data_IF_613289799578
#
_entry.id   IF_613289799578
#
_cell.length_a   1.000
_cell.length_b   1.000
_cell.length_c   1.000
_cell.angle_alpha   90.00
_cell.angle_beta   90.00
_cell.angle_gamma   90.00
#
_symmetry.space_group_name_H-M   'P 1'
#
loop_
_entity.id
_entity.type
_entity.pdbx_description
1 polymer ?
#
# COMPACT_ATOMS: atom_id res chain seq x y z
N UNK A 1 -1.73 -8.75 14.16
CA UNK A 1 -0.04 -8.92 14.14
C UNK A 1 0.04 -10.42 14.36
N UNK A 2 1.02 -11.51 13.01
CA UNK A 2 1.59 -12.41 13.13
C UNK A 2 2.92 -12.34 13.05
N UNK A 3 3.23 -13.20 13.94
CA UNK A 3 4.84 -13.01 14.11
C UNK A 3 5.88 -14.59 13.57
N UNK A 4 6.99 -14.51 12.82
CA UNK A 4 7.74 -15.38 12.54
C UNK A 4 9.14 -15.12 13.42
N UNK A 5 9.06 -16.51 14.83
CA UNK A 5 10.17 -15.90 15.56
C UNK A 5 11.46 -17.42 14.95
N UNK A 6 12.45 -16.82 14.23
CA UNK A 6 13.36 -17.82 13.41
C UNK A 6 15.06 -17.54 13.77
N UNK A 7 15.62 -18.53 12.87
CA UNK A 7 16.73 -18.03 12.35
C UNK A 7 17.13 -18.28 11.45
N UNK A 8 18.84 -18.43 10.96
CA UNK A 8 18.41 -18.14 9.25
C UNK A 8 19.35 -20.04 9.28
N UNK A 9 19.72 -20.60 10.28
CA UNK A 9 20.35 -22.42 9.86
C UNK A 9 19.25 -22.87 10.21
N UNK A 10 18.27 -22.44 11.00
CA UNK A 10 16.87 -23.22 11.13
C UNK A 10 16.33 -24.11 10.25
N UNK A 11 16.85 -26.09 10.19
CA UNK A 11 16.16 -26.34 9.39
C UNK A 11 14.32 -26.28 9.38
N UNK A 12 14.18 -26.26 10.14
CA UNK A 12 12.40 -26.19 9.81
C UNK A 12 12.34 -24.86 9.62
N UNK A 13 12.70 -23.78 9.89
CA UNK A 13 12.29 -22.37 9.53
C UNK A 13 12.29 -22.14 8.19
N UNK A 14 13.89 -22.90 7.60
CA UNK A 14 14.00 -22.61 6.21
C UNK A 14 13.01 -23.24 5.24
N UNK A 15 12.34 -24.45 5.72
CA UNK A 15 10.94 -25.37 5.59
C UNK A 15 9.75 -24.31 4.96
N UNK A 16 9.61 -23.91 6.21
CA UNK A 16 8.40 -23.00 6.29
C UNK A 16 8.21 -21.74 6.07
N UNK A 17 9.36 -21.16 5.97
CA UNK A 17 9.68 -19.56 5.78
C UNK A 17 8.75 -19.12 4.22
N UNK A 18 8.91 -19.82 3.37
CA UNK A 18 8.40 -19.96 1.79
C UNK A 18 6.63 -19.69 2.27
N UNK A 19 6.23 -20.86 3.06
CA UNK A 19 5.03 -20.96 3.12
C UNK A 19 4.56 -19.56 3.86
N UNK A 20 4.89 -19.04 5.29
CA UNK A 20 4.79 -18.21 5.94
C UNK A 20 4.70 -16.81 4.97
N UNK A 21 5.66 -16.71 3.91
CA UNK A 21 5.41 -15.62 2.33
C UNK A 21 4.24 -15.88 1.65
N UNK A 22 4.09 -16.74 1.36
CA UNK A 22 2.60 -17.00 0.41
C UNK A 22 0.88 -16.79 0.94
N UNK A 23 1.54 -16.86 2.31
CA UNK A 23 0.35 -16.81 3.60
C UNK A 23 0.52 -14.98 3.70
N UNK A 24 1.33 -14.57 3.25
CA UNK A 24 1.54 -13.08 3.96
C UNK A 24 1.29 -12.39 2.37
N UNK A 25 1.50 -12.92 1.39
CA UNK A 25 0.48 -13.05 0.13
C UNK A 25 -1.23 -12.82 -0.05
N UNK A 26 -1.35 -13.92 0.86
CA UNK A 26 -2.90 -13.92 0.77
C UNK A 26 -3.50 -13.45 1.23
N UNK A 27 -2.76 -12.74 2.07
CA UNK A 27 -3.22 -11.97 3.44
C UNK A 27 -3.36 -10.22 3.28
N UNK A 28 -2.81 -9.98 2.03
CA UNK A 28 -2.97 -8.84 1.76
C UNK A 28 -1.93 -7.60 1.91
N UNK A 29 -0.40 -8.38 2.01
CA UNK A 29 0.66 -8.01 2.42
C UNK A 29 0.75 -6.52 2.73
N UNK A 30 0.20 -6.75 4.13
CA UNK A 30 0.90 -6.11 5.41
C UNK A 30 -0.42 -4.57 5.16
N UNK A 31 -1.67 -4.53 4.15
CA UNK A 31 -2.36 -3.99 3.86
C UNK A 31 -3.88 -4.64 4.55
N UNK A 32 -3.84 -5.93 4.76
CA UNK A 32 -5.37 -6.83 5.05
C UNK A 32 -5.47 -6.49 6.88
N UNK A 33 -5.77 -7.74 7.38
CA UNK A 33 -6.66 -7.53 8.18
C UNK A 33 -5.76 -8.47 9.11
N UNK A 34 -4.60 -8.84 9.12
CA UNK A 34 -3.05 -9.02 9.26
C UNK A 34 -2.07 -8.42 9.18
N UNK A 35 -1.29 -8.48 9.98
CA UNK A 35 0.17 -7.57 9.81
C UNK A 35 1.19 -8.60 10.01
N UNK A 36 2.48 -8.95 9.34
CA UNK A 36 3.26 -9.91 9.09
C UNK A 36 4.96 -9.00 9.39
N UNK A 37 5.53 -9.91 10.48
CA UNK A 37 6.48 -9.55 10.82
C UNK A 37 7.46 -10.95 11.07
N UNK A 38 8.64 -10.93 10.82
CA UNK A 38 9.85 -11.78 11.30
C UNK A 38 10.51 -11.33 12.04
N UNK A 39 11.00 -12.06 13.22
CA UNK A 39 12.10 -11.86 14.39
C UNK A 39 13.12 -12.83 14.19
N UNK A 40 14.63 -12.30 14.20
CA UNK A 40 15.74 -13.30 13.88
C UNK A 40 16.18 -13.85 15.48
N UNK A 41 16.63 -14.55 15.68
CA UNK A 41 17.94 -14.91 16.84
C UNK A 41 18.80 -15.61 16.40
N UNK A 42 19.99 -13.79 17.01
CA UNK A 42 21.40 -14.35 16.72
C UNK A 42 21.97 -13.72 15.46
N UNK A 43 21.34 -13.80 14.51
CA UNK A 43 21.83 -13.05 12.93
C UNK A 43 22.14 -12.14 12.71
N UNK A 44 23.01 -11.32 11.52
CA UNK A 44 23.52 -9.99 11.68
C UNK A 44 22.22 -9.76 10.21
N UNK A 45 22.32 -8.46 9.61
CA UNK A 45 21.21 -8.27 8.73
C UNK A 45 21.95 -8.84 7.46
N UNK A 46 23.03 -9.37 7.00
CA UNK A 46 23.48 -9.47 5.99
C UNK A 46 23.44 -11.35 5.65
N UNK A 47 23.16 -12.12 6.78
CA UNK A 47 23.09 -13.01 6.96
C UNK A 47 21.14 -13.28 6.87
N UNK A 48 20.61 -12.42 7.65
CA UNK A 48 18.84 -12.48 7.22
C UNK A 48 18.96 -12.34 5.86
N UNK A 49 19.47 -11.17 4.93
CA UNK A 49 18.97 -10.93 3.91
C UNK A 49 19.41 -12.20 2.87
N UNK A 50 20.66 -13.06 3.22
CA UNK A 50 21.48 -14.14 2.12
C UNK A 50 19.87 -15.20 3.01
N UNK A 51 19.46 -15.61 3.73
CA UNK A 51 18.31 -16.26 4.27
C UNK A 51 17.29 -15.92 3.41
N UNK A 52 16.84 -14.56 3.19
CA UNK A 52 15.65 -14.24 2.01
C UNK A 52 15.70 -14.61 0.82
N UNK A 53 16.87 -14.29 0.39
CA UNK A 53 17.41 -14.77 -1.03
C UNK A 53 17.49 -16.08 -1.34
N UNK A 54 18.11 -16.87 -0.30
CA UNK A 54 18.01 -18.43 -0.86
C UNK A 54 16.70 -18.78 -0.50
N UNK A 55 15.80 -18.89 0.78
CA UNK A 55 14.55 -19.73 0.76
C UNK A 55 13.76 -18.82 0.26
N UNK A 56 13.24 -17.49 0.13
CA UNK A 56 12.33 -16.65 -0.21
C UNK A 56 12.60 -16.21 -1.79
N UNK A 57 13.29 -16.48 -2.41
CA UNK A 57 14.18 -16.30 -4.10
C UNK A 57 13.70 -14.56 -4.12
N UNK A 58 14.93 -14.46 -3.18
CA UNK A 58 14.75 -12.66 -2.95
C UNK A 58 13.94 -11.93 -1.53
N UNK A 59 13.55 -11.09 -1.43
CA UNK A 59 12.79 -10.16 -0.49
C UNK A 59 11.49 -10.51 0.37
N UNK A 60 11.59 -10.46 1.53
CA UNK A 60 10.29 -11.30 2.02
C UNK A 60 9.02 -11.04 1.56
N UNK A 61 9.09 -9.63 1.80
CA UNK A 61 7.93 -8.47 1.49
C UNK A 61 7.37 -8.13 2.48
N UNK A 62 7.93 -8.77 3.63
CA UNK A 62 7.24 -8.33 5.35
C UNK A 62 8.40 -7.93 5.98
N UNK A 63 8.26 -7.06 6.68
CA UNK A 63 9.75 -6.83 8.02
C UNK A 63 10.41 -8.01 8.37
N UNK A 64 11.50 -7.77 8.46
CA UNK A 64 12.86 -8.66 9.31
C UNK A 64 13.48 -7.91 9.42
N UNK A 65 13.73 -8.58 11.32
CA UNK A 65 14.23 -7.40 12.45
C UNK A 65 15.60 -8.69 12.69
N UNK A 66 16.50 -8.35 12.13
CA UNK A 66 17.75 -9.06 12.46
C UNK A 66 18.07 -9.50 13.72
N UNK A 67 18.78 -10.42 14.24
CA UNK A 67 19.00 -10.68 15.94
C UNK A 67 19.85 -9.94 16.57
N UNK A 68 21.00 -9.04 15.43
CA UNK A 68 21.96 -8.52 16.20
C UNK A 68 21.44 -6.94 15.74
N UNK A 69 21.32 -6.26 14.50
CA UNK A 69 21.04 -5.17 14.33
C UNK A 69 19.68 -4.28 14.54
N UNK A 70 18.46 -5.64 14.09
CA UNK A 70 17.91 -5.01 14.40
C UNK A 70 16.50 -5.52 15.82
N UNK A 71 17.26 -5.93 16.99
CA UNK A 71 16.59 -6.15 17.62
C UNK A 71 16.29 -7.64 17.52
N UNK A 72 16.02 -8.13 16.54
CA UNK A 72 15.20 -9.67 17.13
C UNK A 72 15.64 -10.34 17.99
N UNK A 73 16.97 -10.70 18.63
CA UNK A 73 17.01 -11.26 19.58
C UNK A 73 16.37 -11.08 21.40
N UNK A 74 16.26 -9.13 21.16
CA UNK A 74 15.89 -9.18 21.98
C UNK A 74 14.31 -9.02 22.70
N UNK A 75 13.64 -9.25 21.49
CA UNK A 75 12.25 -9.69 21.10
C UNK A 75 12.32 -11.27 21.24
N UNK A 76 12.92 -11.71 21.00
CA UNK A 76 12.52 -13.16 21.12
C UNK A 76 12.72 -13.58 22.75
N UNK A 77 13.63 -13.34 23.25
CA UNK A 77 14.16 -13.62 24.74
C UNK A 77 13.18 -12.66 25.50
N UNK A 78 12.01 -11.72 25.18
CA UNK A 78 11.34 -10.77 25.82
C UNK A 78 10.04 -12.07 25.77
N UNK A 79 9.91 -12.28 24.77
CA UNK A 79 8.22 -13.30 24.18
C UNK A 79 8.78 -14.84 24.80
N UNK A 80 10.36 -15.05 25.14
CA UNK A 80 10.48 -16.74 25.75
C UNK A 80 10.62 -17.55 24.73
N UNK A 81 10.46 -17.35 23.21
CA UNK A 81 10.71 -18.16 22.59
C UNK A 81 12.28 -19.52 22.72
N UNK A 82 11.27 -20.50 22.82
CA UNK A 82 12.29 -21.79 23.61
C UNK A 82 12.24 -22.51 21.92
N UNK A 83 11.54 -22.68 20.69
CA UNK A 83 11.91 -23.25 19.62
C UNK A 83 11.93 -22.73 18.65
N UNK A 84 11.77 -23.08 17.41
CA UNK A 84 12.32 -22.40 16.30
C UNK A 84 11.43 -23.31 15.03
N UNK A 85 10.84 -23.08 14.05
CA UNK A 85 10.25 -21.63 14.28
C UNK A 85 9.19 -21.31 15.27
N UNK A 86 8.94 -20.50 15.89
CA UNK A 86 7.43 -20.46 16.36
C UNK A 86 6.65 -19.22 15.81
N UNK A 87 5.26 -19.52 15.68
CA UNK A 87 4.61 -18.32 15.36
C UNK A 87 3.71 -18.09 16.14
N UNK A 88 3.52 -16.91 15.93
CA UNK A 88 2.28 -16.03 17.48
C UNK A 88 1.57 -15.47 16.89
N UNK A 89 0.45 -15.42 16.92
CA UNK A 89 -0.96 -14.43 16.46
C UNK A 89 -1.30 -13.57 17.50
N UNK A 90 -0.99 -12.42 17.10
CA UNK A 90 -1.67 -11.10 18.58
C UNK A 90 -2.94 -10.53 17.80
N UNK A 91 -3.81 -10.34 18.58
CA UNK A 91 -5.32 -9.49 18.35
C UNK A 91 -4.88 -8.29 18.23
N UNK A 92 -5.90 -7.25 17.97
CA UNK A 92 -5.46 -6.18 18.14
C UNK A 92 -5.88 -5.23 19.49
N UNK A 93 -6.59 -5.78 20.45
CA UNK A 93 -6.33 -5.58 21.57
C UNK A 93 -5.29 -6.07 22.59
N UNK A 94 -3.99 -6.17 21.81
CA UNK A 94 -2.78 -7.23 22.24
C UNK A 94 -2.72 -8.19 23.00
N UNK A 95 -3.70 -9.33 22.89
CA UNK A 95 -3.35 -10.38 23.55
C UNK A 95 -3.25 -11.58 22.14
N UNK A 96 -2.10 -12.15 23.14
CA UNK A 96 -1.73 -13.41 22.09
C UNK A 96 -3.06 -14.30 22.27
N UNK A 97 -3.46 -14.66 21.16
CA UNK A 97 -4.59 -15.70 20.78
C UNK A 97 -4.18 -16.84 20.19
N UNK A 98 -2.62 -16.92 19.69
CA UNK A 98 -1.96 -18.46 19.34
C UNK A 98 -0.94 -18.45 19.84
N UNK A 99 -0.21 -18.99 20.68
CA UNK A 99 1.39 -18.85 21.35
C UNK A 99 2.13 -19.97 20.58
N UNK A 100 1.51 -20.60 19.50
CA UNK A 100 2.25 -21.35 19.06
C UNK A 100 1.60 -22.07 17.74
N UNK A 101 1.68 -21.41 16.48
CA UNK A 101 1.26 -22.57 15.56
C UNK A 101 2.00 -23.41 14.89
N UNK A 102 1.66 -24.62 15.29
CA UNK A 102 2.56 -26.32 15.36
C UNK A 102 1.91 -27.27 14.65
N UNK A 103 1.90 -27.97 13.90
CA UNK A 103 2.76 -27.72 12.76
C UNK A 103 2.48 -27.07 11.37
N UNK A 104 3.30 -26.70 10.55
CA UNK A 104 3.16 -25.97 9.57
C UNK A 104 3.28 -26.90 8.27
N UNK A 105 2.87 -26.98 7.10
CA UNK A 105 3.17 -28.52 6.09
C UNK A 105 3.01 -27.57 4.76
N UNK A 106 2.30 -26.48 4.73
CA UNK A 106 1.69 -25.87 3.87
C UNK A 106 1.34 -24.39 3.94
N UNK A 107 0.98 -23.38 3.21
CA UNK A 107 0.17 -21.89 3.88
C UNK A 107 -1.13 -22.24 4.33
N UNK A 108 -2.10 -23.13 3.55
CA UNK A 108 -3.34 -23.82 4.51
C UNK A 108 -3.11 -24.13 6.18
N UNK A 109 -1.76 -24.28 6.54
CA UNK A 109 -1.86 -24.55 7.74
C UNK A 109 -1.82 -23.30 8.37
N UNK A 110 -1.55 -21.90 8.30
CA UNK A 110 -1.91 -20.87 8.54
C UNK A 110 -3.21 -20.58 8.38
N UNK A 111 -4.04 -20.31 7.27
CA UNK A 111 -5.69 -20.12 6.87
C UNK A 111 -5.94 -21.03 7.83
N UNK A 112 -6.07 -22.05 8.64
CA UNK A 112 -6.84 -23.02 9.59
C UNK A 112 -6.69 -21.83 10.78
N UNK A 113 -5.72 -21.48 11.52
CA UNK A 113 -5.52 -20.21 12.61
C UNK A 113 -6.17 -19.33 12.45
N UNK A 114 -6.10 -18.68 10.95
CA UNK A 114 -6.83 -17.27 10.53
C UNK A 114 -7.97 -17.42 10.75
N UNK A 115 -8.87 -18.32 9.92
CA UNK A 115 -9.89 -18.73 9.71
C UNK A 115 -10.86 -18.66 11.41
N UNK A 116 -10.00 -19.61 11.79
CA UNK A 116 -10.66 -19.68 13.44
C UNK A 116 -10.80 -18.34 13.96
N UNK A 117 -9.90 -17.42 13.79
CA UNK A 117 -10.19 -15.88 14.30
C UNK A 117 -11.35 -14.81 13.36
N UNK A 118 -10.95 -15.49 12.88
CA UNK A 118 -12.41 -14.34 11.75
C UNK A 118 -11.72 -13.50 10.63
N UNK A 119 -10.49 -13.96 10.47
CA UNK A 119 -9.35 -13.41 9.02
C UNK A 119 -10.03 -13.94 7.72
N UNK A 120 -9.93 -13.55 6.95
CA UNK A 120 -10.20 -13.59 5.86
C UNK A 120 -9.25 -13.37 4.60
N UNK A 121 -8.86 -14.40 3.62
CA UNK A 121 -7.89 -14.18 2.73
C UNK A 121 -8.34 -12.66 1.64
N UNK A 122 -7.32 -11.82 1.52
CA UNK A 122 -7.55 -10.63 1.01
C UNK A 122 -5.92 -10.76 0.06
N UNK A 123 -5.67 -11.27 -0.87
CA UNK A 123 -4.92 -11.23 -2.08
C UNK A 123 -4.13 -9.98 -1.79
N UNK A 124 -2.92 -9.82 -1.88
CA UNK A 124 -1.98 -8.55 -1.90
C UNK A 124 -2.51 -7.34 -3.39
N UNK A 125 -2.70 -6.22 -3.08
CA UNK A 125 -3.39 -5.11 -4.04
C UNK A 125 -2.29 -5.60 -5.24
N UNK A 126 -2.71 -6.03 -6.39
CA UNK A 126 -2.06 -5.93 -7.56
C UNK A 126 -2.61 -4.99 -8.59
N UNK A 127 -2.85 -3.97 -7.99
CA UNK A 127 -3.64 -2.83 -8.89
C UNK A 127 -2.98 -1.82 -8.08
N UNK A 128 -2.70 -0.71 -8.56
CA UNK A 128 -2.44 1.22 -8.24
C UNK A 128 -4.22 1.33 -8.41
N UNK A 129 -4.70 1.25 -7.33
CA UNK A 129 -6.05 2.35 -7.49
C UNK A 129 -6.19 3.19 -7.66
N UNK A 130 -6.01 3.84 -9.35
CA UNK A 130 -6.31 5.39 -9.46
C UNK A 130 -7.07 5.38 -8.38
N UNK A 131 -7.00 6.64 -8.26
CA UNK A 131 -8.50 7.15 -7.25
C UNK A 131 -9.30 7.22 -8.55
N UNK A 132 -10.49 6.19 -8.96
CA UNK A 132 -11.17 6.49 -9.90
C UNK A 132 -11.88 8.04 -9.66
N UNK A 133 -11.18 9.04 -10.11
CA UNK A 133 -11.86 10.39 -9.37
C UNK A 133 -13.40 10.47 -9.64
N UNK A 134 -14.51 9.92 -8.80
CA UNK A 134 -15.98 10.27 -9.08
C UNK A 134 -16.33 11.48 -9.52
N UNK A 135 -14.91 12.08 -10.38
CA UNK A 135 -16.18 13.27 -11.66
C UNK A 135 -15.12 12.79 -12.59
N UNK A 136 -16.69 12.80 -13.84
CA UNK A 136 -16.58 11.95 -14.70
C UNK A 136 -16.42 13.44 -15.76
N UNK A 137 -15.03 14.42 -15.29
CA UNK A 137 -14.83 15.78 -15.91
C UNK A 137 -14.12 15.82 -16.98
N UNK A 138 -14.29 16.20 -18.45
CA UNK A 138 -13.53 16.83 -19.53
C UNK A 138 -13.66 18.06 -19.57
N UNK A 139 -11.93 17.95 -20.31
CA UNK A 139 -11.36 19.09 -20.36
C UNK A 139 -11.94 19.32 -22.13
N UNK A 140 -11.62 20.22 -23.00
CA UNK A 140 -11.87 20.33 -23.89
C UNK A 140 -11.77 21.52 -25.07
N UNK A 141 -10.88 22.24 -25.98
CA UNK A 141 -10.11 21.53 -26.71
C UNK A 141 -9.10 21.06 -26.24
N UNK A 142 -8.45 19.79 -25.95
CA UNK A 142 -6.83 19.31 -25.63
C UNK A 142 -6.44 18.87 -27.14
N UNK A 143 -5.13 19.26 -27.99
CA UNK A 143 -4.66 20.41 -26.96
C UNK A 143 -5.64 22.09 -27.00
N UNK A 144 -5.06 22.90 -26.03
CA UNK A 144 -6.01 23.91 -26.00
C UNK A 144 -4.84 25.64 -26.65
N UNK A 145 -5.59 25.97 -27.22
CA UNK A 145 -5.06 27.81 -27.59
C UNK A 145 -5.21 28.96 -27.28
N UNK A 146 -6.26 28.83 -26.29
CA UNK A 146 -6.27 30.23 -25.78
C UNK A 146 -7.25 30.34 -24.71
N UNK A 147 -7.90 28.89 -24.43
CA UNK A 147 -9.51 28.35 -23.35
C UNK A 147 -9.38 27.24 -23.62
N UNK A 148 -9.85 26.64 -22.12
CA UNK A 148 -10.72 25.39 -22.46
C UNK A 148 -11.97 25.59 -21.67
N UNK A 149 -12.83 24.31 -22.09
CA UNK A 149 -14.06 24.14 -21.77
C UNK A 149 -13.82 23.36 -20.68
N UNK A 150 -13.96 23.16 -19.58
CA UNK A 150 -14.28 21.84 -18.19
C UNK A 150 -15.82 21.64 -18.16
N UNK A 151 -16.21 20.33 -18.30
CA UNK A 151 -17.47 19.95 -18.30
C UNK A 151 -17.54 18.41 -17.48
N UNK A 152 -18.48 18.87 -16.50
CA UNK A 152 -18.77 16.88 -15.63
C UNK A 152 -19.95 16.66 -16.45
N UNK A 153 -19.38 15.30 -16.82
CA UNK A 153 -20.11 14.60 -18.12
C UNK A 153 -21.69 13.88 -17.24
N UNK A 154 -21.33 13.91 -15.79
CA UNK A 154 -22.44 13.35 -15.22
C UNK A 154 -23.40 14.65 -14.55
N UNK A 155 -22.77 15.49 -14.93
CA UNK A 155 -23.84 16.82 -14.52
C UNK A 155 -23.12 17.47 -13.24
N UNK A 156 -22.09 17.35 -12.45
CA UNK A 156 -21.54 17.41 -11.05
C UNK A 156 -21.43 19.05 -11.48
N UNK A 157 -21.72 19.58 -10.55
CA UNK A 157 -21.44 21.52 -10.67
C UNK A 157 -19.78 22.01 -9.94
N UNK A 158 -19.53 22.20 -10.75
CA UNK A 158 -17.60 22.55 -11.17
C UNK A 158 -17.71 24.02 -9.77
N UNK A 159 -16.93 23.57 -8.68
CA UNK A 159 -17.35 25.32 -7.73
C UNK A 159 -15.92 25.70 -7.80
N UNK A 160 -14.90 25.31 -8.17
CA UNK A 160 -13.50 25.71 -8.53
C UNK A 160 -12.44 24.95 -9.20
N UNK A 161 -11.51 25.95 -9.71
CA UNK A 161 -10.27 25.20 -10.00
C UNK A 161 -9.02 25.55 -10.22
N UNK A 162 -7.99 24.68 -10.55
CA UNK A 162 -6.84 24.92 -10.00
C UNK A 162 -5.90 24.22 -11.02
N UNK A 163 -4.96 25.78 -11.72
CA UNK A 163 -4.21 25.09 -12.93
C UNK A 163 -2.49 25.55 -12.41
N UNK A 164 -1.60 24.22 -12.62
CA UNK A 164 -0.24 23.90 -11.92
C UNK A 164 0.70 23.19 -12.97
N UNK A 165 1.61 23.44 -13.28
CA UNK A 165 2.74 22.92 -13.62
C UNK A 165 3.49 21.18 -12.83
N UNK A 166 4.54 21.10 -14.10
CA UNK A 166 4.89 19.70 -13.28
C UNK A 166 5.77 19.73 -12.29
N UNK A 167 6.06 21.19 -11.72
CA UNK A 167 6.95 21.40 -10.56
C UNK A 167 6.09 22.17 -9.80
N UNK A 168 4.69 21.77 -9.69
CA UNK A 168 3.54 22.24 -8.59
C UNK A 168 2.91 23.32 -8.62
N UNK A 169 3.89 24.34 -9.88
CA UNK A 169 3.90 25.96 -9.93
C UNK A 169 2.27 26.45 -10.12
N UNK A 170 1.46 26.89 -9.04
CA UNK A 170 0.29 27.43 -9.34
C UNK A 170 -0.05 28.61 -10.53
N UNK A 171 -0.46 28.39 -11.19
CA UNK A 171 -0.74 29.93 -12.20
C UNK A 171 -2.24 30.43 -12.39
N UNK A 172 -3.16 29.48 -12.20
CA UNK A 172 -4.58 29.93 -12.16
C UNK A 172 -5.41 29.30 -10.69
N UNK A 173 -5.89 29.80 -10.29
CA UNK A 173 -7.02 29.57 -8.99
C UNK A 173 -7.80 30.37 -8.83
N UNK A 174 -9.02 29.78 -9.15
CA UNK A 174 -10.52 30.43 -9.77
C UNK A 174 -11.68 29.42 -8.85
N UNK A 175 -12.03 30.07 -8.09
CA UNK A 175 -13.46 29.91 -7.49
C UNK A 175 -14.68 30.68 -8.29
N UNK A 176 -16.01 29.71 -8.68
CA UNK A 176 -16.97 29.78 -9.55
C UNK A 176 -17.97 30.70 -8.72
N UNK A 177 -18.75 31.80 -8.60
CA UNK A 177 -19.70 31.98 -7.99
C UNK A 177 -20.94 31.60 -8.39
N UNK A 178 -21.33 30.90 -9.61
CA UNK A 178 -21.91 30.12 -9.76
C UNK A 178 -21.89 28.67 -10.15
N UNK A 179 -21.87 27.86 -9.85
CA UNK A 179 -21.42 26.20 -9.45
C UNK A 179 -22.31 25.79 -10.82
N UNK A 180 -21.32 25.73 -11.97
CA UNK A 180 -22.28 25.12 -13.08
C UNK A 180 -21.43 23.66 -13.63
N UNK A 181 -22.84 23.13 -14.31
CA UNK A 181 -22.24 21.71 -15.00
C UNK A 181 -20.70 21.82 -15.98
N UNK A 182 -20.65 22.93 -16.64
CA UNK A 182 -19.57 23.75 -17.50
C UNK A 182 -18.92 25.14 -17.33
N UNK A 183 -18.06 25.31 -17.16
CA UNK A 183 -17.24 26.76 -16.98
C UNK A 183 -16.16 26.35 -17.60
N UNK A 184 -15.81 27.55 -18.30
CA UNK A 184 -15.19 28.47 -19.11
C UNK A 184 -13.85 28.64 -18.67
N UNK A 185 -12.69 28.32 -18.78
CA UNK A 185 -11.11 29.21 -18.60
C UNK A 185 -10.43 29.71 -19.53
N UNK A 186 -10.30 31.07 -19.26
CA UNK A 186 -9.10 31.57 -20.02
C UNK A 186 -7.62 31.38 -19.70
N UNK A 187 -6.82 30.81 -20.85
CA UNK A 187 -5.48 30.40 -20.65
C UNK A 187 -4.38 31.59 -21.40
N UNK A 188 -4.52 32.81 -21.14
CA UNK A 188 -3.77 33.85 -21.86
C UNK A 188 -2.37 33.83 -21.15
N UNK A 189 -3.00 33.74 -19.95
CA UNK A 189 -1.36 33.85 -18.83
C UNK A 189 -0.31 32.81 -18.81
N UNK A 190 -0.35 31.63 -19.72
CA UNK A 190 -0.10 30.06 -20.08
C UNK A 190 0.92 30.13 -21.32
N UNK A 191 2.22 30.16 -20.92
CA UNK A 191 3.10 29.52 -22.39
C UNK A 191 2.58 28.34 -22.91
N UNK A 192 2.88 28.29 -23.85
CA UNK A 192 3.21 26.40 -24.45
C UNK A 192 3.51 25.85 -23.45
N UNK A 193 3.30 24.44 -23.47
CA UNK A 193 3.43 23.52 -22.30
C UNK A 193 2.47 22.76 -21.88
N UNK A 194 3.07 21.89 -20.86
CA UNK A 194 2.25 20.60 -20.37
C UNK A 194 1.46 21.20 -18.89
N UNK A 195 0.46 21.36 -18.85
CA UNK A 195 0.06 21.69 -17.30
C UNK A 195 -1.45 20.42 -16.89
N UNK A 196 -1.22 20.74 -15.46
CA UNK A 196 -2.11 20.05 -14.79
C UNK A 196 -3.56 21.02 -14.62
N UNK A 197 -4.72 20.24 -14.43
CA UNK A 197 -5.67 21.34 -13.46
C UNK A 197 -6.71 19.99 -12.93
N UNK A 198 -6.62 20.79 -11.54
CA UNK A 198 -7.45 19.84 -10.44
C UNK A 198 -8.86 20.84 -10.70
N UNK A 199 -10.16 20.08 -10.51
CA UNK A 199 -11.61 20.45 -10.63
C UNK A 199 -11.85 20.14 -9.58
N UNK A 200 -12.67 20.90 -8.29
CA UNK A 200 -13.25 20.73 -7.55
C UNK A 200 -14.75 20.94 -7.86
N UNK A 201 -15.94 19.80 -7.95
CA UNK A 201 -17.18 19.75 -8.19
C UNK A 201 -18.07 19.95 -6.21
N UNK A 202 -19.13 20.06 -6.21
CA UNK A 202 -20.14 20.08 -5.07
C UNK A 202 -19.52 18.25 -4.29
N UNK A 203 -19.20 17.61 -5.14
CA UNK A 203 -19.41 16.38 -4.31
C UNK A 203 -17.71 15.56 -4.87
N UNK A 204 -16.71 15.80 -5.66
CA UNK A 204 -15.65 15.37 -6.00
C UNK A 204 -14.62 16.73 -6.36
N UNK A 205 -13.45 16.07 -6.45
CA UNK A 205 -12.48 16.62 -6.82
C UNK A 205 -11.42 15.65 -7.89
N UNK A 206 -11.19 16.26 -9.29
CA UNK A 206 -10.66 15.66 -10.31
C UNK A 206 -9.12 16.37 -10.41
N UNK A 207 -7.64 15.86 -10.82
CA UNK A 207 -6.98 16.54 -11.26
C UNK A 207 -6.88 15.46 -12.59
N UNK A 208 -6.97 16.31 -14.13
CA UNK A 208 -6.38 16.19 -15.29
C UNK A 208 -5.64 17.22 -16.27
N UNK A 209 -4.91 16.16 -17.18
CA UNK A 209 -3.58 17.22 -17.85
C UNK A 209 -4.24 17.47 -19.02
N UNK A 210 -3.55 18.76 -19.48
CA UNK A 210 -4.18 19.07 -21.09
C UNK A 210 -2.96 19.87 -21.50
N UNK A 211 -2.69 20.19 -22.63
CA UNK A 211 -1.34 20.99 -22.95
C UNK A 211 -1.89 22.08 -24.07
N UNK A 212 -0.95 23.28 -23.78
CA UNK A 212 -1.43 24.12 -24.25
C UNK A 212 -0.38 24.46 -25.59
N UNK A 213 -0.94 25.00 -27.02
CA UNK A 213 -0.29 25.43 -27.69
C UNK A 213 0.40 27.21 -27.66
#
# INVERSE_FOLDING_TARGET
>A
VCIDFFFTTCGPCQQTSPYFKTTYQNYGCNSGQVYFIAMDYGDNNAQCIAYENTYLGGNSGYPVFSGQEGGGTAVCNTYGIGAYPTYILIHPNKTIIEQDMWPISSPASFDAYFSSHGLSQTPCPTGVEEVATAANVMLFPNPASGQITIADADGGRITAVRVFDMMGKTYIERKFEAALPEQQLILSELNSGVYFIEVITESSAAVLKFSKF
#
